data_IF_407855028432
#
_entry.id   IF_407855028432
#
_cell.length_a   1.000
_cell.length_b   1.000
_cell.length_c   1.000
_cell.angle_alpha   90.00
_cell.angle_beta   90.00
_cell.angle_gamma   90.00
#
_symmetry.space_group_name_H-M   'P 1'
#
loop_
_entity.id
_entity.type
_entity.pdbx_description
1 polymer ?
#
# COMPACT_ATOMS: atom_id res chain seq x y z
N UNK A 1 -13.59 1.76 16.05
CA UNK A 1 -15.20 1.54 15.10
C UNK A 1 -14.88 2.97 13.68
N UNK A 2 -15.06 3.92 13.95
CA UNK A 2 -14.82 5.42 13.24
C UNK A 2 -13.41 4.88 12.61
N UNK A 3 -12.58 5.09 12.87
CA UNK A 3 -11.06 4.60 12.54
C UNK A 3 -10.89 3.71 11.36
N UNK A 4 -11.37 2.06 11.49
CA UNK A 4 -11.40 1.69 11.03
C UNK A 4 -12.72 1.92 9.16
N UNK A 5 -13.62 2.21 9.33
CA UNK A 5 -14.40 2.63 8.98
C UNK A 5 -13.86 3.53 8.04
N UNK A 6 -13.14 4.21 8.37
CA UNK A 6 -12.57 5.41 7.66
C UNK A 6 -11.44 5.38 7.16
N UNK A 7 -10.41 4.09 7.14
CA UNK A 7 -9.51 3.44 6.62
C UNK A 7 -9.77 3.06 5.52
N UNK A 8 -10.70 1.88 5.60
CA UNK A 8 -11.22 1.18 4.63
C UNK A 8 -11.64 1.03 3.98
N UNK A 9 -12.64 2.88 3.88
CA UNK A 9 -13.32 3.63 2.74
C UNK A 9 -12.73 4.60 1.79
N UNK A 10 -11.29 4.98 2.83
CA UNK A 10 -10.95 5.65 2.11
C UNK A 10 -8.97 4.65 1.11
N UNK A 11 -9.06 3.61 1.41
CA UNK A 11 -8.68 2.34 0.64
C UNK A 11 -8.86 2.25 -1.11
N UNK A 12 -9.76 2.72 -0.60
CA UNK A 12 -10.93 2.39 -2.04
C UNK A 12 -11.77 3.50 -3.01
N UNK A 13 -11.75 4.86 -2.51
CA UNK A 13 -12.53 5.72 -2.52
C UNK A 13 -11.74 6.62 -2.26
N UNK A 14 -11.49 8.22 -3.00
CA UNK A 14 -11.21 9.48 -2.64
C UNK A 14 -11.43 10.32 -1.66
N UNK A 15 -11.05 10.97 -0.77
CA UNK A 15 -11.12 11.47 0.28
C UNK A 15 -12.80 12.68 0.38
N UNK A 16 -13.19 12.76 -0.96
CA UNK A 16 -14.23 13.23 -1.41
C UNK A 16 -15.76 12.17 -1.43
N UNK A 17 -15.28 11.35 -1.60
CA UNK A 17 -16.46 10.51 -1.61
C UNK A 17 -16.76 9.59 -0.29
N UNK A 18 -15.46 9.15 0.19
CA UNK A 18 -15.57 9.18 1.64
C UNK A 18 -16.19 10.56 2.22
N UNK A 19 -16.28 11.50 2.59
CA UNK A 19 -17.02 12.37 3.23
C UNK A 19 -18.04 12.05 2.68
N UNK A 20 -18.80 12.52 1.42
CA UNK A 20 -19.93 12.45 1.12
C UNK A 20 -20.68 11.40 1.56
N UNK A 21 -20.40 10.26 1.97
CA UNK A 21 -20.75 8.92 2.37
C UNK A 21 -20.96 8.90 3.14
N UNK A 22 -19.90 9.28 4.48
CA UNK A 22 -20.12 9.64 5.76
C UNK A 22 -21.14 10.63 6.34
N UNK A 23 -21.48 12.32 5.44
CA UNK A 23 -22.61 12.64 5.28
C UNK A 23 -24.12 12.59 4.93
N UNK A 24 -23.85 11.02 3.80
CA UNK A 24 -25.05 10.87 3.38
C UNK A 24 -25.61 9.31 3.81
N UNK A 25 -25.19 8.43 4.35
CA UNK A 25 -25.27 7.26 4.61
C UNK A 25 -24.91 7.05 5.84
N UNK A 26 -24.19 8.18 6.62
CA UNK A 26 -24.36 7.63 8.16
C UNK A 26 -24.20 9.25 9.03
N UNK A 27 -24.65 10.02 8.23
CA UNK A 27 -25.56 10.87 8.93
C UNK A 27 -24.58 12.16 9.51
N UNK A 28 -23.01 11.57 9.34
CA UNK A 28 -22.11 12.09 10.19
C UNK A 28 -20.93 13.35 9.12
N UNK A 29 -21.43 14.27 9.15
CA UNK A 29 -20.19 15.12 8.75
C UNK A 29 -18.93 15.08 9.08
N UNK A 30 -18.05 15.10 8.66
CA UNK A 30 -16.53 15.17 8.62
C UNK A 30 -15.77 16.28 8.21
N UNK A 31 -14.84 16.61 8.69
CA UNK A 31 -13.60 17.20 7.80
C UNK A 31 -12.81 16.21 7.36
N UNK A 32 -12.22 16.91 6.12
CA UNK A 32 -11.48 16.46 5.67
C UNK A 32 -10.06 15.88 5.78
N UNK A 33 -9.44 17.14 6.47
CA UNK A 33 -8.64 17.27 7.61
C UNK A 33 -8.54 16.17 8.52
N UNK A 34 -9.22 15.78 9.20
CA UNK A 34 -10.04 14.99 10.52
C UNK A 34 -9.74 13.70 9.64
N UNK A 35 -10.47 13.22 8.56
CA UNK A 35 -10.33 11.84 7.66
C UNK A 35 -8.76 11.82 7.14
N UNK A 36 -7.98 12.51 6.90
CA UNK A 36 -6.58 12.42 6.44
C UNK A 36 -5.59 12.03 7.79
N UNK A 37 -6.14 12.87 8.45
CA UNK A 37 -5.07 12.58 9.99
C UNK A 37 -5.48 11.34 10.52
N UNK A 38 -6.65 10.67 10.71
CA UNK A 38 -6.95 9.51 10.62
C UNK A 38 -6.42 8.33 9.58
N UNK A 39 -6.21 8.59 8.33
CA UNK A 39 -5.93 7.78 7.79
C UNK A 39 -4.00 7.32 7.76
N UNK A 40 -3.48 8.72 7.95
CA UNK A 40 -2.54 8.84 8.35
C UNK A 40 -1.61 8.31 9.58
N UNK A 41 -2.37 8.52 10.82
CA UNK A 41 -2.08 7.66 11.68
C UNK A 41 -2.30 6.34 11.55
N UNK A 42 -3.21 5.72 11.44
CA UNK A 42 -3.39 4.30 10.65
C UNK A 42 -2.42 3.78 9.87
N UNK A 43 -2.13 4.32 8.85
CA UNK A 43 -0.59 4.23 7.77
C UNK A 43 0.56 3.73 8.32
N UNK A 44 0.75 4.87 9.50
CA UNK A 44 2.09 5.26 10.24
C UNK A 44 2.16 4.12 11.22
N UNK A 45 0.98 3.14 11.91
CA UNK A 45 0.78 2.46 12.39
C UNK A 45 1.17 1.12 11.61
N UNK A 46 0.81 0.92 10.13
CA UNK A 46 0.67 -0.43 9.44
C UNK A 46 2.15 -0.55 9.03
N UNK A 47 2.74 0.89 8.95
CA UNK A 47 4.32 0.73 8.08
C UNK A 47 4.98 -0.04 9.38
N UNK A 48 4.96 0.77 10.75
CA UNK A 48 5.25 0.37 11.89
C UNK A 48 5.33 -0.88 12.54
N UNK A 49 4.15 -1.70 12.45
CA UNK A 49 4.06 -2.80 12.44
C UNK A 49 4.63 -3.69 11.13
N UNK A 50 4.40 -3.45 9.96
CA UNK A 50 5.22 -3.91 8.97
C UNK A 50 6.26 -4.87 9.41
N UNK A 51 7.32 -4.24 10.01
CA UNK A 51 8.40 -4.75 10.10
C UNK A 51 8.79 -5.99 10.80
N UNK A 52 7.64 -5.98 11.89
CA UNK A 52 7.71 -6.92 13.13
C UNK A 52 6.30 -8.49 12.50
N UNK A 53 5.59 -7.35 11.31
CA UNK A 53 4.24 -8.48 10.99
C UNK A 53 5.17 -9.76 10.05
N UNK A 54 5.41 -11.21 10.77
CA UNK A 54 4.88 -12.14 9.87
C UNK A 54 4.06 -12.77 9.32
N UNK A 55 3.40 -12.47 8.41
CA UNK A 55 2.90 -13.24 7.38
C UNK A 55 2.98 -14.24 7.63
N UNK A 56 2.18 -15.39 7.74
CA UNK A 56 2.42 -16.84 6.74
C UNK A 56 2.80 -16.67 5.94
N UNK A 57 4.22 -17.21 5.37
CA UNK A 57 4.33 -17.23 3.81
C UNK A 57 3.62 -18.74 3.53
N UNK A 58 2.56 -18.25 2.09
CA UNK A 58 2.14 -18.96 1.63
C UNK A 58 2.81 -20.38 1.42
N UNK A 59 2.20 -21.54 1.89
CA UNK A 59 2.61 -22.49 1.13
C UNK A 59 3.00 -22.77 -0.41
N UNK A 60 4.55 -22.83 -0.56
CA UNK A 60 4.58 -22.91 -1.81
C UNK A 60 4.35 -23.95 -2.55
N UNK A 61 3.54 -24.56 -3.26
CA UNK A 61 2.86 -26.08 -3.85
C UNK A 61 4.20 -26.68 -4.51
N UNK A 62 5.13 -26.60 -5.02
CA UNK A 62 5.79 -26.51 -6.28
C UNK A 62 7.70 -26.04 -6.00
N UNK A 63 8.50 -26.50 -6.38
CA UNK A 63 9.72 -26.00 -6.42
C UNK A 63 9.79 -24.74 -7.27
N UNK A 64 10.51 -23.31 -6.43
CA UNK A 64 11.06 -22.34 -7.05
C UNK A 64 12.39 -22.40 -8.25
N UNK A 65 11.68 -22.20 -9.61
CA UNK A 65 13.13 -22.42 -10.51
C UNK A 65 13.44 -21.17 -11.15
N UNK A 66 12.48 -20.02 -11.25
CA UNK A 66 12.46 -18.72 -12.00
C UNK A 66 12.10 -17.89 -10.54
N UNK A 67 12.80 -16.35 -10.79
CA UNK A 67 12.40 -15.77 -9.83
C UNK A 67 12.40 -14.40 -10.58
N UNK A 68 10.89 -13.78 -11.20
CA UNK A 68 10.90 -12.55 -11.89
C UNK A 68 10.43 -11.24 -10.75
N UNK A 69 12.06 -10.30 -11.12
CA UNK A 69 11.77 -8.56 -10.05
C UNK A 69 11.51 -7.89 -11.35
N UNK A 70 10.29 -6.87 -10.95
CA UNK A 70 9.53 -6.14 -11.19
C UNK A 70 9.42 -4.61 -10.71
N UNK A 71 9.98 -3.54 -11.39
CA UNK A 71 9.90 -2.46 -10.67
C UNK A 71 9.14 -1.35 -11.55
N UNK A 72 8.01 -0.91 -10.96
CA UNK A 72 7.53 0.46 -11.87
C UNK A 72 7.28 1.75 -10.91
N UNK A 73 7.47 3.07 -11.61
CA UNK A 73 7.22 3.90 -11.09
C UNK A 73 6.05 5.34 -11.81
N UNK A 74 5.33 5.84 -10.83
CA UNK A 74 4.50 7.33 -11.79
C UNK A 74 4.96 7.95 -10.69
N UNK A 75 4.41 9.48 -11.62
CA UNK A 75 4.96 10.89 -10.99
C UNK A 75 3.38 11.31 -10.77
N UNK A 76 2.98 11.70 -9.35
CA UNK A 76 1.90 11.89 -8.51
C UNK A 76 2.46 13.47 -8.64
N UNK A 77 1.07 14.54 -8.75
CA UNK A 77 1.16 16.30 -8.23
C UNK A 77 0.76 15.98 -7.08
N UNK A 78 1.22 16.62 -6.51
CA UNK A 78 1.09 16.77 -4.77
C UNK A 78 0.35 18.20 -5.04
N UNK A 79 -0.56 18.40 -4.15
CA UNK A 79 -1.37 19.92 -4.31
C UNK A 79 -0.09 20.80 -3.19
N UNK A 80 -0.19 21.95 -4.08
CA UNK A 80 0.59 22.93 -3.56
C UNK A 80 2.77 22.64 -3.53
N UNK A 81 2.95 21.66 -4.17
CA UNK A 81 4.58 21.19 -4.42
C UNK A 81 4.46 20.14 -5.50
N UNK A 82 5.81 20.40 -5.96
CA UNK A 82 6.66 19.63 -7.05
C UNK A 82 6.12 17.96 -7.53
N UNK A 83 6.10 17.43 -8.48
CA UNK A 83 6.04 16.32 -8.85
C UNK A 83 6.40 15.39 -7.80
N UNK A 84 6.05 14.13 -7.31
CA UNK A 84 6.38 13.06 -6.78
C UNK A 84 6.26 11.72 -7.14
N UNK A 85 7.43 10.97 -7.17
CA UNK A 85 7.65 9.79 -7.63
C UNK A 85 7.11 8.31 -6.54
N UNK A 86 5.62 8.11 -6.99
CA UNK A 86 5.01 6.76 -6.25
C UNK A 86 5.65 5.20 -7.05
N UNK A 87 6.04 4.26 -6.26
CA UNK A 87 6.72 3.04 -6.71
C UNK A 87 6.15 2.26 -6.19
N UNK A 88 6.04 1.02 -7.00
CA UNK A 88 5.25 -0.40 -6.73
C UNK A 88 6.55 -1.21 -7.18
N UNK A 89 6.59 -2.68 -6.53
CA UNK A 89 7.36 -3.44 -7.15
C UNK A 89 6.98 -4.88 -6.88
N UNK A 90 7.12 -6.29 -7.90
CA UNK A 90 6.80 -6.80 -7.33
C UNK A 90 7.79 -8.63 -7.41
N UNK A 91 7.77 -9.11 -6.85
CA UNK A 91 8.93 -10.61 -7.10
C UNK A 91 7.80 -11.47 -7.25
N UNK A 92 7.56 -12.63 -8.15
CA UNK A 92 7.11 -13.52 -8.88
C UNK A 92 7.97 -14.55 -8.65
N UNK A 93 7.44 -15.91 -7.96
CA UNK A 93 8.20 -16.76 -7.82
C UNK A 93 7.48 -17.79 -9.31
N UNK A 94 8.26 -18.78 -10.16
CA UNK A 94 7.92 -19.26 -10.66
C UNK A 94 8.26 -20.99 -10.64
N UNK A 95 7.60 -21.76 -11.03
CA UNK A 95 8.12 -23.02 -11.31
C UNK A 95 9.22 -23.70 -12.89
N UNK A 96 9.15 -24.92 -12.90
CA UNK A 96 10.10 -25.02 -14.03
C UNK A 96 9.16 -24.98 -15.54
N UNK A 97 7.84 -25.18 -15.48
CA UNK A 97 6.96 -25.03 -16.58
C UNK A 97 6.28 -23.52 -16.47
N UNK A 98 7.01 -22.54 -15.69
CA UNK A 98 6.53 -21.00 -16.10
C UNK A 98 5.13 -20.64 -15.48
N UNK A 99 4.68 -21.77 -14.35
CA UNK A 99 3.69 -21.44 -13.85
C UNK A 99 3.90 -20.56 -12.61
N UNK A 100 2.54 -19.17 -12.58
CA UNK A 100 3.41 -18.73 -10.96
C UNK A 100 2.66 -19.35 -10.10
N UNK A 101 3.85 -19.60 -9.12
CA UNK A 101 3.01 -20.04 -7.21
C UNK A 101 2.64 -18.78 -6.38
N UNK A 102 3.60 -17.82 -6.23
CA UNK A 102 3.31 -16.52 -5.74
C UNK A 102 4.10 -15.31 -5.91
N UNK A 103 3.56 -14.21 -5.87
CA UNK A 103 3.73 -13.10 -5.91
C UNK A 103 4.20 -11.96 -4.34
N UNK A 104 5.05 -11.75 -4.17
CA UNK A 104 5.37 -10.42 -2.84
C UNK A 104 4.92 -9.50 -3.66
N UNK A 105 3.90 -8.52 -3.15
CA UNK A 105 3.87 -7.18 -3.81
C UNK A 105 4.12 -5.94 -2.44
N UNK A 106 5.02 -5.12 -3.02
CA UNK A 106 5.46 -3.77 -2.34
C UNK A 106 4.78 -2.60 -2.87
N UNK A 107 4.82 -1.29 -1.85
CA UNK A 107 4.62 -0.36 -2.93
C UNK A 107 4.78 0.46 -1.63
N UNK A 108 5.35 1.92 -2.49
CA UNK A 108 5.28 2.94 -1.89
C UNK A 108 4.63 4.63 -2.03
N UNK A 109 4.22 4.57 -1.47
CA UNK A 109 2.93 6.28 -1.91
C UNK A 109 4.07 7.03 -2.00
N UNK A 110 3.67 8.24 -2.86
CA UNK A 110 4.27 9.46 -2.97
C UNK A 110 4.43 10.57 -1.72
N UNK A 111 5.16 10.34 -1.14
CA UNK A 111 5.57 11.01 0.41
C UNK A 111 6.93 11.58 0.63
N UNK A 112 6.96 12.65 1.33
CA UNK A 112 8.35 12.75 2.02
C UNK A 112 9.27 12.38 2.77
N UNK A 113 10.60 12.03 2.71
CA UNK A 113 11.59 11.60 3.29
C UNK A 113 11.41 9.89 2.99
N UNK A 114 10.95 8.88 1.60
CA UNK A 114 10.55 7.88 2.16
C UNK A 114 11.48 7.32 0.75
N UNK A 115 13.48 7.53 1.19
CA UNK A 115 14.09 6.87 0.06
C UNK A 115 14.16 5.28 0.35
N UNK A 116 13.48 4.44 0.86
CA UNK A 116 13.82 3.34 1.54
C UNK A 116 13.03 2.15 0.59
N UNK A 117 12.34 2.09 -0.75
CA UNK A 117 11.94 1.48 -1.43
C UNK A 117 12.69 -0.01 -2.06
N UNK A 118 14.02 0.44 -2.30
CA UNK A 118 14.80 -0.50 -3.13
C UNK A 118 15.28 -1.32 -1.98
N UNK A 119 15.84 -0.57 -0.88
CA UNK A 119 15.86 -1.67 0.84
C UNK A 119 14.80 -2.19 1.13
N UNK A 120 13.67 -2.30 0.48
CA UNK A 120 12.35 -3.46 1.30
C UNK A 120 12.78 -3.99 0.12
N UNK A 121 12.77 -4.03 -1.02
CA UNK A 121 12.76 -4.72 -2.08
C UNK A 121 13.83 -5.37 -1.71
N UNK A 122 15.11 -4.89 -1.38
CA UNK A 122 16.22 -6.14 -1.37
C UNK A 122 16.05 -7.38 -0.03
N UNK A 123 14.93 -6.70 1.22
CA UNK A 123 14.70 -7.62 1.88
C UNK A 123 14.07 -8.68 1.60
N UNK A 124 13.23 -8.98 0.70
CA UNK A 124 12.19 -10.51 0.15
C UNK A 124 12.45 -10.93 -0.63
N UNK A 125 14.10 -10.84 -0.98
CA UNK A 125 15.40 -11.71 -1.90
C UNK A 125 16.18 -12.24 -0.95
#
# INVERSE_FOLDING_TARGET
>A
MLSQASSSKYGQLSAQEVIDDFKTNHGRPVARSFLQNIVDVVGSIAQAVEADWMYETPKIEDVVSTISVSLDGTCVLMVNEVWREAKTGTITLYNKIGERLHTIYLGQPSQYGKANFLERLEREV
#
